data_IF_597614647107
#
_entry.id   IF_597614647107
#
_cell.length_a   1.000
_cell.length_b   1.000
_cell.length_c   1.000
_cell.angle_alpha   90.00
_cell.angle_beta   90.00
_cell.angle_gamma   90.00
#
_symmetry.space_group_name_H-M   'P 1'
#
loop_
_entity.id
_entity.type
_entity.pdbx_description
1 polymer ?
#
# COMPACT_ATOMS: atom_id res chain seq x y z
N UNK A 1 15.63 -1.35 48.12
CA UNK A 1 15.37 -2.77 46.93
C UNK A 1 17.03 -2.29 46.56
N UNK A 2 17.54 -3.25 45.77
CA UNK A 2 19.12 -3.49 45.68
C UNK A 2 19.20 -2.35 43.94
N UNK A 3 20.31 -1.59 43.63
CA UNK A 3 20.14 -0.97 42.22
C UNK A 3 19.91 -2.18 41.15
N UNK A 4 20.21 -3.07 41.08
CA UNK A 4 19.53 -4.31 39.97
C UNK A 4 18.44 -4.74 39.84
N UNK A 5 17.34 -4.44 41.26
CA UNK A 5 16.42 -4.41 40.77
C UNK A 5 15.62 -3.73 40.29
N UNK A 6 15.85 -2.08 40.71
CA UNK A 6 15.53 -0.84 40.19
C UNK A 6 16.19 -0.94 38.37
N UNK A 7 16.98 -1.42 38.34
CA UNK A 7 17.15 -1.23 36.92
C UNK A 7 16.74 -2.32 36.05
N UNK A 8 15.98 -3.56 36.61
CA UNK A 8 15.15 -4.88 35.87
C UNK A 8 14.12 -4.17 35.48
N UNK A 9 13.66 -3.34 36.52
CA UNK A 9 12.00 -2.70 36.56
C UNK A 9 12.08 -1.70 35.31
N UNK A 10 13.02 -0.90 35.63
CA UNK A 10 12.95 0.00 34.38
C UNK A 10 13.40 -0.33 33.18
N UNK A 11 13.77 -1.63 32.76
CA UNK A 11 14.06 -2.32 31.76
C UNK A 11 12.91 -2.92 31.19
N UNK A 12 12.02 -3.06 31.95
CA UNK A 12 10.88 -4.23 31.73
C UNK A 12 9.66 -2.65 31.22
N UNK A 13 10.15 -1.44 31.95
CA UNK A 13 8.70 -0.43 31.33
C UNK A 13 9.20 0.02 30.24
N UNK A 14 10.48 0.03 29.29
CA UNK A 14 11.14 0.33 28.37
C UNK A 14 10.89 -0.73 27.40
N UNK A 15 10.94 -1.72 27.75
CA UNK A 15 10.33 -3.03 26.77
C UNK A 15 9.27 -2.74 26.97
N UNK A 16 7.93 -2.88 27.55
CA UNK A 16 7.04 -2.83 27.29
C UNK A 16 6.41 -1.70 26.54
N UNK A 17 7.16 -0.33 26.68
CA UNK A 17 6.48 0.60 25.94
C UNK A 17 6.74 0.44 24.65
N UNK A 18 8.11 -0.41 23.63
CA UNK A 18 8.88 -0.65 23.13
C UNK A 18 7.86 -1.39 22.24
N UNK A 19 7.10 -2.62 22.60
CA UNK A 19 6.40 -3.46 22.33
C UNK A 19 5.10 -2.77 21.94
N UNK A 20 4.91 -1.94 22.68
CA UNK A 20 3.72 -1.27 22.41
C UNK A 20 3.12 -0.31 21.40
N UNK A 21 5.06 0.39 21.06
CA UNK A 21 5.24 1.02 19.52
C UNK A 21 5.37 0.11 18.52
N UNK A 22 6.22 -0.66 18.41
CA UNK A 22 5.98 -1.58 17.45
C UNK A 22 4.51 -2.15 16.95
N UNK A 23 3.69 -2.62 18.24
CA UNK A 23 2.31 -3.20 17.71
C UNK A 23 1.79 -1.96 17.10
N UNK A 24 1.71 -0.61 17.70
CA UNK A 24 1.06 0.39 17.14
C UNK A 24 1.28 0.81 15.49
N UNK A 25 2.83 0.84 14.98
CA UNK A 25 3.32 0.80 13.87
C UNK A 25 2.71 -0.31 12.78
N UNK A 26 2.71 -1.39 13.07
CA UNK A 26 2.01 -2.40 12.23
C UNK A 26 0.51 -2.42 12.22
N UNK A 27 -0.11 -1.77 13.18
CA UNK A 27 -1.37 -1.41 13.10
C UNK A 27 -1.54 -0.23 11.41
N UNK A 28 -0.50 0.20 11.91
CA UNK A 28 -0.30 1.93 10.88
C UNK A 28 -0.14 1.94 9.62
N UNK A 29 0.65 0.58 9.45
CA UNK A 29 1.36 0.17 8.63
C UNK A 29 0.04 -0.69 7.36
N UNK A 30 -0.80 -1.52 8.26
CA UNK A 30 -1.53 -2.09 7.89
C UNK A 30 -2.83 -1.06 6.79
N UNK A 31 -3.19 -0.11 8.00
CA UNK A 31 -4.08 0.78 7.35
C UNK A 31 -3.41 1.64 6.21
N UNK A 32 -2.23 2.14 6.29
CA UNK A 32 -1.88 3.10 5.06
C UNK A 32 -2.28 2.02 3.69
N UNK A 33 -1.64 0.36 3.99
CA UNK A 33 -1.14 -0.26 2.71
C UNK A 33 -2.67 -0.47 2.30
N UNK A 34 -3.87 -0.59 3.29
CA UNK A 34 -5.38 -0.70 2.67
C UNK A 34 -5.51 0.97 1.46
N UNK A 35 -5.10 1.80 2.60
CA UNK A 35 -5.78 3.14 1.61
C UNK A 35 -4.94 3.51 0.71
N UNK A 36 -3.84 2.53 0.41
CA UNK A 36 -3.00 2.51 -1.11
C UNK A 36 -3.50 2.33 -1.88
N UNK A 37 -4.30 0.66 -1.40
CA UNK A 37 -4.70 0.31 -2.62
C UNK A 37 -6.00 0.50 -2.43
N UNK A 38 -6.91 0.72 -1.80
CA UNK A 38 -7.93 1.65 -2.31
C UNK A 38 -8.36 2.52 -3.09
N UNK A 39 -7.24 3.83 -3.19
CA UNK A 39 -6.92 4.65 -3.70
C UNK A 39 -6.54 4.52 -5.08
N UNK A 40 -5.95 3.08 -5.57
CA UNK A 40 -5.42 2.57 -6.57
C UNK A 40 -6.84 2.12 -7.25
N UNK A 41 -7.83 1.36 -6.53
CA UNK A 41 -8.83 1.10 -7.36
C UNK A 41 -9.60 1.98 -7.71
N UNK A 42 -9.65 2.87 -6.56
CA UNK A 42 -10.54 3.89 -7.10
C UNK A 42 -9.97 4.79 -8.80
N UNK A 43 -8.92 5.51 -8.72
CA UNK A 43 -7.93 5.51 -9.73
C UNK A 43 -8.24 4.76 -10.55
N UNK A 44 -8.43 3.19 -10.57
CA UNK A 44 -8.58 2.81 -12.08
C UNK A 44 -9.77 2.56 -12.56
N UNK A 45 -11.13 2.37 -11.59
CA UNK A 45 -12.04 2.94 -11.89
C UNK A 45 -12.96 3.77 -12.57
N UNK A 46 -12.21 4.81 -12.48
CA UNK A 46 -12.29 6.28 -12.88
C UNK A 46 -11.98 6.82 -14.00
N UNK A 47 -10.07 6.03 -14.79
CA UNK A 47 -9.33 6.16 -15.55
C UNK A 47 -10.58 4.80 -16.52
N UNK A 48 -11.22 3.87 -16.16
CA UNK A 48 -11.93 2.95 -17.12
C UNK A 48 -12.94 3.79 -17.38
N UNK A 49 -14.05 4.51 -16.30
CA UNK A 49 -15.32 5.14 -17.02
C UNK A 49 -14.63 6.47 -17.81
N UNK A 50 -13.94 7.16 -17.87
CA UNK A 50 -13.49 8.21 -18.71
C UNK A 50 -13.19 7.78 -20.15
N UNK A 51 -11.91 6.29 -20.28
CA UNK A 51 -11.51 5.48 -21.57
C UNK A 51 -13.38 5.17 -21.81
N UNK A 52 -14.06 4.48 -21.22
CA UNK A 52 -15.62 4.11 -22.26
C UNK A 52 -16.14 5.39 -22.78
N UNK A 53 -15.95 6.34 -21.84
CA UNK A 53 -16.53 8.11 -22.04
C UNK A 53 -16.30 8.47 -23.50
N UNK A 54 -14.56 8.13 -23.42
CA UNK A 54 -14.07 8.97 -24.58
C UNK A 54 -13.92 7.76 -25.94
N UNK A 55 -14.24 6.14 -25.63
CA UNK A 55 -14.86 5.55 -26.75
C UNK A 55 -16.45 6.01 -27.47
N UNK A 56 -16.97 5.73 -26.56
CA UNK A 56 -18.01 6.26 -26.57
C UNK A 56 -18.05 7.63 -27.42
N UNK A 57 -17.95 8.78 -27.37
CA UNK A 57 -17.64 9.93 -28.30
C UNK A 57 -17.11 9.26 -29.31
N UNK A 58 -15.72 9.11 -29.19
CA UNK A 58 -15.26 8.81 -30.88
C UNK A 58 -16.01 7.95 -31.81
N UNK A 59 -17.23 6.97 -31.51
CA UNK A 59 -18.22 6.44 -31.71
C UNK A 59 -19.70 7.28 -32.39
N UNK A 60 -20.06 7.88 -31.27
CA UNK A 60 -20.30 9.07 -32.29
C UNK A 60 -19.85 9.88 -33.66
N UNK A 61 -18.39 10.58 -33.19
CA UNK A 61 -17.91 11.06 -34.17
C UNK A 61 -17.92 10.48 -35.20
N UNK A 62 -17.63 9.27 -34.97
CA UNK A 62 -17.84 8.58 -36.81
C UNK A 62 -18.69 8.19 -37.31
N UNK A 63 -20.06 8.16 -36.63
CA UNK A 63 -21.61 7.98 -37.30
C UNK A 63 -21.61 9.48 -37.56
N UNK A 64 -21.33 10.06 -37.38
CA UNK A 64 -21.43 11.75 -37.59
C UNK A 64 -20.30 12.08 -39.30
N UNK A 65 -19.39 11.25 -39.36
CA UNK A 65 -18.58 11.51 -40.73
C UNK A 65 -17.49 11.69 -40.68
N UNK A 66 -16.61 11.67 -38.97
CA UNK A 66 -15.48 12.43 -38.38
C UNK A 66 -14.50 10.72 -39.25
N UNK A 67 -13.63 10.85 -40.28
CA UNK A 67 -13.43 9.72 -40.38
C UNK A 67 -11.60 9.86 -40.21
N UNK A 68 -11.18 10.82 -38.67
CA UNK A 68 -10.31 10.52 -37.75
C UNK A 68 -10.64 9.91 -36.52
N UNK A 69 -12.11 9.67 -35.92
CA UNK A 69 -12.85 9.42 -35.12
C UNK A 69 -12.00 7.99 -34.71
N UNK A 70 -12.13 6.64 -35.32
CA UNK A 70 -11.32 5.38 -35.71
C UNK A 70 -9.92 5.70 -34.98
N UNK A 71 -9.14 6.24 -35.68
CA UNK A 71 -7.51 6.17 -35.37
C UNK A 71 -7.96 7.37 -34.32
N UNK A 72 -8.23 7.91 -33.66
CA UNK A 72 -8.28 8.51 -32.27
C UNK A 72 -8.74 7.41 -30.83
N UNK A 73 -9.62 6.84 -31.62
CA UNK A 73 -10.03 5.61 -30.48
C UNK A 73 -9.26 4.62 -30.34
N UNK A 74 -8.10 4.30 -31.38
CA UNK A 74 -6.86 3.66 -31.14
C UNK A 74 -6.20 4.07 -30.39
N UNK A 75 -5.69 5.32 -30.80
CA UNK A 75 -4.56 5.59 -30.00
C UNK A 75 -5.40 6.19 -28.28
N UNK A 76 -6.76 6.38 -28.29
CA UNK A 76 -7.16 6.30 -26.85
C UNK A 76 -7.17 4.88 -25.72
N UNK A 77 -7.39 3.72 -26.83
CA UNK A 77 -6.74 2.50 -26.16
C UNK A 77 -5.78 2.26 -25.95
N UNK A 78 -4.51 2.36 -26.54
CA UNK A 78 -3.34 2.39 -26.56
C UNK A 78 -2.93 3.14 -25.31
N UNK A 79 -3.32 4.53 -25.20
CA UNK A 79 -2.66 5.20 -23.77
C UNK A 79 -3.40 4.50 -22.82
N UNK A 80 -4.75 3.97 -23.00
CA UNK A 80 -5.30 3.17 -21.62
C UNK A 80 -4.53 1.80 -21.16
N UNK A 81 -4.28 1.35 -22.52
CA UNK A 81 -3.34 -0.39 -21.96
C UNK A 81 -1.97 0.40 -21.42
N UNK A 82 -1.57 1.17 -21.65
CA UNK A 82 -0.32 1.94 -20.85
C UNK A 82 -0.25 2.34 -19.38
N UNK A 83 -1.60 2.81 -19.32
CA UNK A 83 -1.67 3.72 -17.74
C UNK A 83 -2.30 2.39 -17.24
N UNK A 84 -2.40 1.09 -17.66
CA UNK A 84 -3.06 -0.13 -16.86
C UNK A 84 -1.61 -0.52 -16.63
N UNK A 85 -1.00 -0.83 -17.16
CA UNK A 85 0.28 -1.19 -17.16
C UNK A 85 0.93 -0.22 -16.07
N UNK A 86 1.05 0.91 -16.10
CA UNK A 86 1.36 1.36 -15.07
C UNK A 86 0.84 1.35 -13.40
N UNK A 87 -0.74 1.11 -13.38
CA UNK A 87 -1.20 0.12 -12.47
C UNK A 87 -0.82 -0.88 -11.67
N UNK A 88 -0.66 -1.85 -12.56
CA UNK A 88 -0.38 -3.06 -12.60
C UNK A 88 1.05 -3.07 -11.56
N UNK A 89 2.33 -1.87 -12.36
CA UNK A 89 3.28 -1.81 -11.58
C UNK A 89 2.99 -1.01 -10.18
N UNK A 90 2.49 -0.14 -9.72
CA UNK A 90 1.76 0.42 -8.84
C UNK A 90 1.41 -0.18 -7.79
N UNK A 91 0.52 -1.20 -7.87
CA UNK A 91 0.10 -2.34 -7.05
C UNK A 91 1.66 -3.53 -6.49
N UNK A 92 2.53 -3.77 -7.28
CA UNK A 92 3.36 -4.52 -7.40
C UNK A 92 4.62 -3.91 -6.70
N UNK A 93 4.29 -2.33 -6.31
CA UNK A 93 5.37 -1.60 -5.59
C UNK A 93 4.91 -1.37 -4.30
N UNK A 94 3.77 -1.12 -4.54
CA UNK A 94 2.60 -1.10 -2.46
C UNK A 94 2.73 -2.40 -2.14
N UNK A 95 2.36 -3.55 -2.41
CA UNK A 95 2.26 -4.93 -2.18
C UNK A 95 4.25 -5.29 -1.63
N UNK A 96 5.16 -5.00 -2.70
CA UNK A 96 6.14 -5.67 -2.25
C UNK A 96 7.29 -4.45 -1.40
N UNK A 97 6.65 -3.54 -0.61
CA UNK A 97 6.59 -2.36 0.28
C UNK A 97 6.17 -2.80 1.61
N UNK A 98 4.96 -3.08 1.43
CA UNK A 98 4.29 -3.52 2.66
C UNK A 98 4.67 -4.79 2.80
N UNK A 99 5.38 -5.47 2.46
CA UNK A 99 5.66 -7.35 2.10
C UNK A 99 7.11 -6.97 3.14
N UNK A 100 8.15 -5.92 2.61
CA UNK A 100 8.90 -5.73 2.86
C UNK A 100 9.47 -5.23 4.80
N UNK A 101 8.13 -4.24 4.50
CA UNK A 101 8.62 -3.57 5.98
C UNK A 101 7.67 -4.60 7.03
N UNK A 102 6.45 -5.10 6.94
CA UNK A 102 5.42 -5.98 7.68
C UNK A 102 6.88 -7.20 8.35
N UNK A 103 7.94 -7.72 6.96
CA UNK A 103 8.98 -8.42 7.32
C UNK A 103 9.82 -7.78 9.09
N UNK A 104 9.87 -6.50 8.81
CA UNK A 104 10.90 -5.79 9.63
C UNK A 104 10.15 -5.80 10.75
N UNK A 105 9.22 -5.71 11.05
CA UNK A 105 8.49 -5.82 12.00
C UNK A 105 8.10 -6.70 13.15
N UNK A 106 7.90 -8.27 11.71
CA UNK A 106 7.77 -9.71 12.34
C UNK A 106 9.71 -9.27 13.14
N UNK A 107 10.90 -10.08 12.52
CA UNK A 107 11.81 -9.35 12.75
C UNK A 107 12.01 -8.60 13.92
N UNK A 108 11.33 -7.50 14.24
CA UNK A 108 11.54 -6.42 15.34
C UNK A 108 11.16 -6.82 16.60
N UNK A 109 9.60 -7.49 16.13
CA UNK A 109 8.82 -8.24 17.15
C UNK A 109 9.40 -9.54 17.98
N UNK A 110 9.86 -10.30 17.38
CA UNK A 110 10.21 -10.91 17.57
C UNK A 110 11.80 -11.17 18.89
N UNK A 111 12.66 -9.97 18.10
CA UNK A 111 13.49 -9.85 19.20
C UNK A 111 13.07 -8.85 20.62
N UNK A 112 12.10 -8.02 20.64
CA UNK A 112 11.58 -7.01 21.69
C UNK A 112 10.78 -8.32 22.40
N UNK A 113 10.16 -9.73 22.33
CA UNK A 113 9.77 -10.50 22.92
C UNK A 113 10.57 -11.61 23.42
N UNK A 114 11.71 -11.78 22.94
CA UNK A 114 13.12 -12.74 23.50
C UNK A 114 13.74 -11.79 24.64
N UNK A 115 13.96 -10.79 24.19
CA UNK A 115 14.38 -9.52 25.03
C UNK A 115 13.69 -9.73 26.60
N UNK A 116 12.39 -9.60 26.48
CA UNK A 116 11.48 -9.61 27.67
C UNK A 116 11.38 -11.11 28.40
N UNK A 117 11.29 -12.26 27.29
CA UNK A 117 11.41 -13.42 27.79
C UNK A 117 12.74 -13.96 28.58
N UNK A 118 13.68 -13.00 28.41
CA UNK A 118 15.19 -12.89 29.16
C UNK A 118 15.64 -12.36 30.43
N UNK A 119 14.22 -11.21 30.32
CA UNK A 119 14.48 -10.63 32.06
C UNK A 119 13.10 -11.17 32.60
N UNK A 120 13.75 -11.60 34.51
CA UNK A 120 13.03 -11.82 35.13
C UNK A 120 11.82 -11.61 35.39
N UNK A 121 10.63 -11.97 34.77
CA UNK A 121 9.40 -10.94 35.09
C UNK A 121 8.77 -11.33 36.06
#
# INVERSE_FOLDING_TARGET
MTKDKQKIEADKIVLSKQIRENEQISEDLKREQRKWQEQLEASKWQMKQQTDQIASLYQELAHFGDKTAYYNQEDAQDIYKTVQAVFRSQEESIESAYRKSNKQLEETNELLYKERGALEW
#
